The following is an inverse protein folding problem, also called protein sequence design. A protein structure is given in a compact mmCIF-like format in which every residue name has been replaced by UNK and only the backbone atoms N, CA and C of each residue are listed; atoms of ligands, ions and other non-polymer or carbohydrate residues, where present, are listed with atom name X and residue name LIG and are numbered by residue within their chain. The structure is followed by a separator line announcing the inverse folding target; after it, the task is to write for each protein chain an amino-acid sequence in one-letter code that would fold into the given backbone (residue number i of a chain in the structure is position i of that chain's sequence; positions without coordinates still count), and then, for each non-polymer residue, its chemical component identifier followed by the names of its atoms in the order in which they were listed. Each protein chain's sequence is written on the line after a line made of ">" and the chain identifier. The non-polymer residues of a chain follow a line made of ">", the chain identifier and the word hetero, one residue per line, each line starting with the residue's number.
data_IF_084959388911
#
_entry.id   IF_084959388911
#
_cell.length_a   1.000
_cell.length_b   1.000
_cell.length_c   1.000
_cell.angle_alpha   90.00
_cell.angle_beta   90.00
_cell.angle_gamma   90.00
#
_symmetry.space_group_name_H-M   'P 1'
#
loop_
_entity.id
_entity.type
_entity.pdbx_description
1 polymer ?
#
# COMPACT_ATOMS: atom_id res chain seq x y z
N UNK A 1 -7.68 18.90 13.70
CA UNK A 1 -6.93 17.67 13.87
C UNK A 1 -5.52 17.53 15.27
N UNK A 2 -5.82 16.91 15.82
CA UNK A 2 -4.32 16.81 17.02
C UNK A 2 -3.53 16.09 16.65
N UNK A 3 -1.88 16.93 16.37
CA UNK A 3 -0.81 15.74 15.88
C UNK A 3 -0.56 14.17 16.70
N UNK A 4 -1.34 13.87 17.45
CA UNK A 4 -1.50 12.69 17.96
C UNK A 4 -2.32 11.87 17.01
N UNK A 5 -2.71 11.78 15.98
CA UNK A 5 -3.36 11.04 15.44
C UNK A 5 -2.60 10.36 14.02
N UNK A 6 -1.76 10.90 13.72
CA UNK A 6 -0.56 10.35 12.33
C UNK A 6 0.58 9.78 13.12
N UNK A 7 -0.13 8.53 11.95
CA UNK A 7 1.16 7.24 12.29
C UNK A 7 2.69 7.36 10.99
N UNK A 8 1.90 8.04 10.31
CA UNK A 8 3.24 8.02 9.28
C UNK A 8 2.55 9.34 7.85
N UNK A 9 4.12 10.11 7.92
CA UNK A 9 4.10 11.07 7.39
C UNK A 9 4.93 11.05 5.74
N UNK A 10 4.58 10.87 4.33
CA UNK A 10 5.41 10.82 3.30
C UNK A 10 5.33 12.18 2.91
N UNK A 11 6.33 13.03 2.62
CA UNK A 11 6.76 14.13 2.40
C UNK A 11 7.59 14.19 0.98
N UNK A 12 6.93 15.17 -0.31
CA UNK A 12 7.94 15.15 -1.54
C UNK A 12 8.62 14.05 -1.88
N UNK A 13 8.22 12.64 -1.69
CA UNK A 13 9.17 11.38 -1.94
C UNK A 13 9.34 11.27 -3.33
N UNK A 14 10.47 10.93 -3.09
CA UNK A 14 11.25 10.96 -4.54
C UNK A 14 12.17 9.90 -4.79
N UNK A 15 11.95 8.55 -5.88
CA UNK A 15 12.20 7.28 -5.73
C UNK A 15 12.80 7.45 -7.39
N UNK A 16 14.35 6.97 -7.55
CA UNK A 16 14.71 6.54 -8.80
C UNK A 16 15.49 5.48 -8.88
N UNK A 17 14.98 4.83 -10.31
CA UNK A 17 16.24 4.23 -11.17
C UNK A 17 16.93 4.62 -11.85
N UNK A 18 18.49 4.31 -11.65
CA UNK A 18 19.72 4.46 -12.69
C UNK A 18 19.96 3.53 -13.60
N UNK A 19 18.90 3.36 -14.13
CA UNK A 19 19.49 2.51 -15.42
C UNK A 19 20.43 2.62 -16.29
N UNK A 20 20.56 1.21 -17.30
CA UNK A 20 21.76 2.07 -18.50
C UNK A 20 21.20 2.48 -19.78
N UNK A 21 19.73 2.48 -19.53
CA UNK A 21 19.13 3.52 -20.36
C UNK A 21 18.32 4.32 -20.22
N UNK A 22 18.85 5.27 -18.83
CA UNK A 22 18.39 6.19 -18.57
C UNK A 22 17.82 6.18 -16.97
N UNK A 23 17.84 7.32 -16.58
CA UNK A 23 16.58 7.08 -15.22
C UNK A 23 15.55 7.44 -14.84
N UNK A 24 14.71 6.35 -14.94
CA UNK A 24 13.46 6.49 -14.23
C UNK A 24 12.82 7.05 -13.18
N UNK A 25 12.16 7.92 -12.91
CA UNK A 25 11.03 8.29 -12.14
C UNK A 25 10.10 7.33 -11.50
N UNK A 26 10.41 6.73 -10.82
CA UNK A 26 9.28 5.87 -10.09
C UNK A 26 8.51 6.42 -9.33
N UNK A 27 9.16 7.34 -8.34
CA UNK A 27 7.97 8.14 -7.83
C UNK A 27 8.80 9.36 -7.58
N UNK A 28 8.08 10.35 -7.71
CA UNK A 28 8.02 11.79 -8.09
C UNK A 28 7.46 12.88 -7.07
N UNK A 29 8.19 13.18 -5.87
CA UNK A 29 7.39 14.25 -5.60
C UNK A 29 5.93 13.40 -5.09
N UNK A 30 5.79 12.84 -3.95
CA UNK A 30 4.52 11.82 -3.20
C UNK A 30 4.70 12.11 -2.49
N UNK A 31 3.47 12.94 -1.70
CA UNK A 31 3.11 13.89 -0.34
C UNK A 31 1.82 12.62 0.00
N UNK A 32 1.85 12.28 1.48
CA UNK A 32 0.32 11.51 1.83
C UNK A 32 0.67 11.37 3.46
N UNK A 33 -0.20 11.57 3.76
CA UNK A 33 -0.47 11.01 5.68
C UNK A 33 -1.23 9.75 6.24
N UNK A 34 -0.71 8.85 6.81
CA UNK A 34 -1.36 7.56 6.95
C UNK A 34 -2.02 7.93 8.44
N UNK A 35 -3.24 8.22 8.81
CA UNK A 35 -3.80 8.43 10.30
C UNK A 35 -3.61 6.91 10.86
N UNK A 36 -3.59 6.53 12.69
CA UNK A 36 -3.58 5.25 13.32
C UNK A 36 -5.34 5.00 13.20
N UNK A 37 -5.18 3.67 12.91
CA UNK A 37 -6.60 2.74 12.61
C UNK A 37 -7.52 2.64 11.10
N UNK A 38 -7.12 3.84 10.26
CA UNK A 38 -6.99 3.99 9.48
C UNK A 38 -7.07 3.21 8.13
N UNK A 39 -7.66 3.17 7.23
CA UNK A 39 -7.25 2.85 5.94
C UNK A 39 -7.15 3.73 4.61
N UNK A 40 -5.63 3.83 4.52
CA UNK A 40 -5.20 5.09 3.22
C UNK A 40 -5.36 4.01 1.71
N UNK A 41 -5.96 4.21 0.93
CA UNK A 41 -5.57 3.34 -0.73
C UNK A 41 -4.86 3.98 -1.46
N UNK A 42 -4.26 3.21 -2.13
CA UNK A 42 -3.38 3.68 -2.94
C UNK A 42 -3.90 3.07 -4.57
N UNK A 43 -4.61 3.67 -5.10
CA UNK A 43 -4.94 3.38 -6.79
C UNK A 43 -4.02 4.17 -8.19
N UNK A 44 -3.92 3.08 -9.04
CA UNK A 44 -3.68 3.64 -10.37
C UNK A 44 -3.00 2.21 -11.02
N UNK A 45 -2.74 2.36 -12.13
CA UNK A 45 -2.54 1.72 -13.42
C UNK A 45 -1.43 0.86 -13.01
N UNK A 46 -0.71 -0.28 -13.21
CA UNK A 46 0.37 -0.76 -13.25
C UNK A 46 1.44 -0.15 -13.52
N UNK A 47 2.35 -0.18 -12.82
CA UNK A 47 3.99 0.97 -13.00
C UNK A 47 3.68 2.14 -12.30
N UNK A 48 2.47 2.88 -12.31
CA UNK A 48 2.22 4.29 -11.62
C UNK A 48 3.24 4.57 -10.67
N UNK A 49 3.98 3.47 -9.87
CA UNK A 49 4.41 3.99 -8.72
C UNK A 49 4.40 3.01 -7.21
N UNK A 50 2.57 2.82 -7.42
CA UNK A 50 2.48 2.34 -6.10
C UNK A 50 3.35 1.07 -5.04
N UNK A 51 3.56 0.31 -5.51
CA UNK A 51 4.57 -0.96 -4.82
C UNK A 51 6.12 -0.13 -4.25
N UNK A 52 6.55 0.73 -5.58
CA UNK A 52 7.97 1.26 -5.52
C UNK A 52 7.71 2.79 -4.11
N UNK A 53 6.20 3.20 -4.19
CA UNK A 53 6.07 3.77 -2.61
C UNK A 53 6.43 3.18 -1.52
N UNK A 54 5.54 1.61 -1.55
CA UNK A 54 5.65 0.66 -0.41
C UNK A 54 7.08 0.33 0.22
N UNK A 55 7.67 0.02 -0.88
CA UNK A 55 9.33 -0.70 -0.81
C UNK A 55 10.36 0.80 -0.27
N UNK A 56 10.16 1.83 -0.59
CA UNK A 56 10.74 3.15 -0.31
C UNK A 56 10.61 3.33 1.44
N UNK A 57 9.40 2.74 1.65
CA UNK A 57 8.65 3.00 2.72
C UNK A 57 9.36 2.10 3.85
N UNK A 58 9.84 0.77 3.46
CA UNK A 58 10.52 -0.48 4.06
C UNK A 58 11.95 -0.14 4.22
N UNK A 59 12.50 0.75 3.12
CA UNK A 59 14.07 0.71 2.53
C UNK A 59 14.37 -0.18 1.52
N UNK A 60 13.46 -1.21 1.20
CA UNK A 60 13.45 -2.75 0.11
C UNK A 60 13.71 -2.48 -0.99
N UNK A 61 14.15 -0.99 -1.73
CA UNK A 61 14.62 -0.85 -3.00
C UNK A 61 15.90 -1.68 -3.54
N UNK A 62 15.45 -2.40 -4.11
CA UNK A 62 16.11 -2.93 -5.30
C UNK A 62 17.32 -1.79 -5.86
N UNK A 63 18.60 -2.57 -6.41
CA UNK A 63 19.23 -1.61 -6.74
C UNK A 63 19.34 -1.78 -8.55
N UNK A 64 19.12 -0.52 -9.12
CA UNK A 64 19.89 0.32 -8.95
C UNK A 64 19.07 1.63 -8.59
N UNK A 65 17.82 1.21 -7.84
CA UNK A 65 16.76 2.23 -7.53
C UNK A 65 17.50 2.94 -5.72
N UNK A 66 16.82 3.79 -5.52
CA UNK A 66 17.35 5.19 -4.58
C UNK A 66 15.86 6.11 -4.31
N UNK A 67 16.27 6.38 -3.02
CA UNK A 67 15.48 7.74 -2.74
C UNK A 67 16.18 8.47 -2.61
N UNK A 68 15.85 9.92 -3.57
CA UNK A 68 16.59 10.83 -4.23
C UNK A 68 15.73 12.10 -3.63
N UNK A 69 14.98 11.95 -2.99
CA UNK A 69 14.68 12.85 -2.24
C UNK A 69 13.45 12.81 -1.63
N UNK A 70 13.01 13.78 -0.57
CA UNK A 70 11.70 13.93 0.30
C UNK A 70 12.26 13.08 1.34
N UNK A 71 10.93 13.07 2.42
CA UNK A 71 11.33 12.23 4.03
C UNK A 71 10.08 11.40 4.00
N UNK A 72 10.38 10.75 5.07
CA UNK A 72 8.98 9.55 5.40
C UNK A 72 9.27 9.67 7.10
N UNK A 73 8.65 10.19 7.85
CA UNK A 73 8.11 10.52 9.17
C UNK A 73 7.74 9.79 9.45
N UNK A 74 8.07 8.28 10.32
CA UNK A 74 7.00 7.36 11.60
C UNK A 74 7.20 8.05 12.73
N UNK A 75 6.15 8.55 13.34
CA UNK A 75 5.07 8.33 14.78
C UNK A 75 5.03 7.72 15.43
N UNK A 76 6.04 6.36 15.97
CA UNK A 76 6.09 5.37 16.38
C UNK A 76 4.48 4.65 16.96
N UNK A 77 4.28 3.88 17.55
CA UNK A 77 3.51 3.50 18.23
C UNK A 77 3.18 4.03 19.88
N UNK A 78 2.59 4.92 20.13
CA UNK A 78 1.84 4.95 21.78
C UNK A 78 1.13 3.42 21.42
N UNK A 79 1.81 2.81 22.56
CA UNK A 79 1.16 1.56 22.77
C UNK A 79 -0.30 1.66 23.93
N UNK A 80 -1.39 1.35 22.66
CA UNK A 80 -2.61 1.56 22.87
C UNK A 80 -2.94 -0.25 24.02
N UNK A 81 -2.46 -1.06 23.46
CA UNK A 81 -3.07 -2.72 23.93
C UNK A 81 -1.16 -2.72 24.26
N UNK A 82 -1.01 -2.53 25.14
CA UNK A 82 0.55 -3.41 26.28
C UNK A 82 0.35 -4.89 26.41
N UNK A 83 -0.44 -5.77 26.04
CA UNK A 83 -0.45 -7.08 25.55
C UNK A 83 0.34 -7.36 24.56
N UNK A 84 0.80 -7.11 23.67
CA UNK A 84 1.92 -7.36 22.49
C UNK A 84 2.82 -6.28 21.75
N UNK A 85 2.80 -5.22 22.99
CA UNK A 85 4.43 -3.96 22.36
C UNK A 85 4.55 -3.82 23.66
N UNK A 86 6.13 -4.08 23.40
CA UNK A 86 6.72 -3.66 24.92
C UNK A 86 6.93 -2.29 24.83
N UNK A 87 7.10 -2.05 25.74
CA UNK A 87 6.62 -0.44 26.12
C UNK A 87 8.00 0.56 25.98
N UNK A 88 8.07 1.23 24.75
CA UNK A 88 8.90 2.39 23.89
C UNK A 88 8.25 3.45 25.03
N UNK A 89 9.08 3.95 25.94
CA UNK A 89 8.96 5.33 26.08
C UNK A 89 8.69 6.32 24.76
N UNK A 90 7.89 7.10 24.91
CA UNK A 90 7.43 8.30 24.50
C UNK A 90 7.62 8.34 22.60
N UNK A 91 6.46 8.25 22.00
CA UNK A 91 6.27 8.40 20.37
C UNK A 91 7.75 9.29 19.62
N UNK A 92 8.60 8.51 19.51
CA UNK A 92 9.42 9.48 18.71
C UNK A 92 9.85 9.34 17.40
N UNK A 93 9.49 11.04 17.04
CA UNK A 93 9.14 11.06 15.44
C UNK A 93 10.60 10.24 15.09
N UNK A 94 10.70 9.09 13.95
CA UNK A 94 11.56 8.52 13.23
C UNK A 94 11.90 8.68 11.56
N UNK A 95 12.71 9.94 10.88
CA UNK A 95 13.02 9.66 9.13
C UNK A 95 13.47 8.48 8.48
N UNK A 96 12.73 7.90 8.61
CA UNK A 96 12.59 6.35 7.69
C UNK A 96 13.74 6.45 6.85
N UNK A 97 14.02 8.11 5.93
CA UNK A 97 14.95 7.90 4.96
C UNK A 97 16.25 8.43 5.34
N UNK A 98 16.42 8.99 6.51
CA UNK A 98 17.73 9.28 7.20
C UNK A 98 18.66 7.90 8.10
N UNK A 99 17.45 6.75 7.78
CA UNK A 99 17.86 5.57 8.33
C UNK A 99 18.47 4.80 7.34
N UNK A 100 20.16 4.12 7.80
CA UNK A 100 20.58 2.86 6.85
C UNK A 100 19.55 2.14 6.38
N UNK A 101 19.47 1.30 5.04
CA UNK A 101 18.56 0.27 4.89
C UNK A 101 19.07 -1.51 6.26
N UNK A 102 20.16 -1.05 6.69
CA UNK A 102 20.50 -2.20 7.73
C UNK A 102 21.00 -1.43 8.90
N UNK A 103 19.99 -0.77 8.83
CA UNK A 103 20.53 -0.22 10.67
C UNK A 103 19.62 -1.31 11.53
N UNK A 104 19.74 -1.19 13.05
CA UNK A 104 19.34 -1.70 14.10
C UNK A 104 17.80 -1.43 14.06
N UNK A 105 17.77 0.23 14.03
CA UNK A 105 16.56 0.49 14.49
C UNK A 105 15.86 0.48 12.70
N UNK A 106 16.40 0.17 11.67
CA UNK A 106 15.36 -0.34 10.77
C UNK A 106 14.60 -1.43 10.86
N UNK A 107 15.64 -2.28 10.54
CA UNK A 107 15.35 -3.98 10.89
C UNK A 107 14.30 -3.86 12.12
N UNK A 108 14.02 -3.15 13.18
CA UNK A 108 13.09 -3.38 14.39
C UNK A 108 12.07 -2.63 13.67
N UNK A 109 12.05 -1.73 12.64
CA UNK A 109 10.95 -1.07 12.45
C UNK A 109 10.32 -2.20 11.08
N UNK A 110 11.00 -2.36 10.59
CA UNK A 110 10.78 -3.23 9.25
C UNK A 110 10.08 -4.76 9.76
N UNK A 111 8.87 -5.14 9.69
CA UNK A 111 8.06 -6.34 10.02
C UNK A 111 7.81 -6.41 11.82
N UNK A 112 8.67 -5.69 12.71
CA UNK A 112 8.26 -5.06 13.92
C UNK A 112 6.96 -4.09 14.19
N UNK A 113 6.85 -2.93 13.21
CA UNK A 113 6.28 -2.07 13.59
C UNK A 113 5.46 -1.95 12.02
N UNK A 114 5.54 -2.06 11.50
CA UNK A 114 5.64 -1.78 9.86
C UNK A 114 5.73 -3.02 9.03
N UNK A 115 4.75 -3.86 8.95
CA UNK A 115 4.56 -5.35 8.05
C UNK A 115 4.11 -4.61 6.74
N UNK A 116 4.46 -5.56 5.82
CA UNK A 116 3.83 -6.25 4.51
C UNK A 116 3.50 -6.89 3.81
N UNK A 117 2.39 -7.23 3.11
CA UNK A 117 1.94 -8.57 2.53
C UNK A 117 2.58 -8.30 1.29
N UNK A 118 3.20 -8.50 0.14
CA UNK A 118 3.71 -8.56 -0.81
C UNK A 118 2.59 -9.00 -2.27
N UNK A 119 2.92 -8.55 -3.12
CA UNK A 119 2.25 -8.91 -4.54
C UNK A 119 1.53 -9.98 -4.96
N UNK A 120 2.59 -11.17 -4.80
CA UNK A 120 3.08 -12.48 -5.10
C UNK A 120 3.00 -13.43 -4.13
N UNK A 121 1.76 -14.46 -3.57
CA UNK A 121 1.96 -15.07 -2.37
C UNK A 121 2.80 -16.34 -2.97
N UNK A 122 2.91 -16.52 -4.16
CA UNK A 122 3.96 -17.78 -4.64
C UNK A 122 5.32 -17.31 -4.28
N UNK A 123 5.47 -16.59 -3.83
CA UNK A 123 7.18 -16.21 -3.88
C UNK A 123 7.57 -15.54 -2.50
N UNK A 124 6.90 -15.07 -1.80
CA UNK A 124 7.02 -14.61 -0.39
C UNK A 124 6.85 -15.46 0.47
N UNK A 125 6.76 -16.97 1.04
CA UNK A 125 6.92 -18.11 1.48
C UNK A 125 7.96 -18.70 0.93
N UNK A 126 9.22 -19.24 1.98
CA UNK A 126 10.29 -19.63 0.92
C UNK A 126 9.74 -21.23 1.08
N UNK A 127 10.34 -21.97 0.16
CA UNK A 127 9.50 -23.44 -0.57
C UNK A 127 9.94 -24.84 -0.12
N UNK A 128 11.49 -24.06 0.75
CA UNK A 128 12.39 -25.41 1.61
C UNK A 128 12.04 -25.18 2.93
N UNK A 129 11.16 -23.96 3.56
CA UNK A 129 10.81 -24.05 5.36
C UNK A 129 9.41 -24.47 5.39
N UNK A 130 9.11 -25.12 6.49
CA UNK A 130 7.62 -25.03 6.97
C UNK A 130 6.81 -23.54 7.22
N UNK A 131 5.94 -23.57 7.27
CA UNK A 131 5.02 -22.38 7.49
C UNK A 131 5.43 -22.18 9.20
N UNK A 132 5.54 -22.86 9.51
CA UNK A 132 5.55 -22.77 11.10
C UNK A 132 7.21 -21.94 11.51
N UNK A 133 8.12 -22.71 10.87
CA UNK A 133 9.27 -22.23 10.82
C UNK A 133 9.72 -20.65 10.17
N UNK A 134 8.65 -19.78 9.26
CA UNK A 134 9.06 -18.87 8.93
C UNK A 134 8.13 -18.04 9.53
N UNK A 135 7.01 -18.40 10.32
CA UNK A 135 6.37 -17.32 11.40
C UNK A 135 7.33 -16.84 12.77
N UNK A 136 7.55 -18.36 12.87
CA UNK A 136 8.48 -18.39 14.46
C UNK A 136 9.85 -18.03 14.21
N UNK A 137 10.12 -17.48 12.81
CA UNK A 137 11.75 -16.58 12.68
C UNK A 137 11.46 -15.42 13.37
N UNK A 138 10.37 -14.74 12.27
CA UNK A 138 10.00 -13.32 12.85
C UNK A 138 9.75 -13.05 13.92
N UNK A 139 9.02 -13.83 14.64
CA UNK A 139 8.71 -13.97 16.19
C UNK A 139 10.17 -13.39 16.67
N UNK A 140 10.76 -14.28 16.78
CA UNK A 140 12.22 -14.39 17.37
C UNK A 140 13.45 -13.18 17.17
N UNK A 141 13.05 -12.91 16.24
CA UNK A 141 13.60 -11.84 15.40
C UNK A 141 13.09 -10.80 16.51
N UNK A 142 11.98 -10.31 16.16
CA UNK A 142 11.50 -9.02 17.07
C UNK A 142 10.92 -9.09 18.57
N UNK A 143 10.65 -10.20 18.79
CA UNK A 143 9.97 -10.49 20.33
C UNK A 143 10.92 -11.13 21.35
N UNK A 144 11.01 -10.80 22.47
CA UNK A 144 11.88 -11.64 23.29
C UNK A 144 11.06 -12.71 24.00
N UNK A 145 10.36 -13.67 22.82
CA UNK A 145 10.21 -14.90 23.44
C UNK A 145 11.32 -16.05 23.29
N UNK A 146 10.99 -17.19 23.78
CA UNK A 146 11.48 -18.50 23.46
C UNK A 146 11.02 -19.16 22.78
N UNK A 147 11.88 -20.46 21.70
CA UNK A 147 10.87 -20.92 20.42
C UNK A 147 9.93 -21.32 20.97
N UNK A 148 9.67 -22.08 21.76
CA UNK A 148 8.31 -22.51 22.15
C UNK A 148 7.05 -21.60 22.51
N UNK A 149 7.52 -20.34 23.11
CA UNK A 149 6.48 -19.15 23.14
C UNK A 149 6.12 -19.12 21.42
N UNK A 150 7.14 -18.89 20.79
CA UNK A 150 6.99 -17.92 19.26
C UNK A 150 6.03 -19.29 18.91
N UNK A 151 6.16 -20.73 19.21
CA UNK A 151 5.60 -21.56 18.54
C UNK A 151 4.24 -21.26 18.52
N UNK A 152 3.89 -21.25 19.95
CA UNK A 152 2.04 -21.18 20.03
C UNK A 152 1.73 -19.60 20.03
N UNK A 153 2.45 -18.74 19.79
CA UNK A 153 2.04 -17.31 19.20
C UNK A 153 1.87 -17.87 17.45
N UNK A 154 2.89 -18.48 17.25
CA UNK A 154 2.38 -18.81 15.67
C UNK A 154 1.26 -19.61 15.29
N UNK A 155 0.78 -20.45 16.59
CA UNK A 155 -0.39 -21.22 16.23
C UNK A 155 -1.32 -20.42 16.17
N UNK A 156 -1.36 -19.45 17.35
CA UNK A 156 -2.93 -18.35 17.77
C UNK A 156 -2.86 -17.21 16.40
N UNK A 157 -1.81 -17.07 16.14
CA UNK A 157 -1.93 -16.34 14.64
C UNK A 157 -2.32 -17.09 13.34
N UNK A 158 -1.76 -17.69 12.94
CA UNK A 158 -2.86 -19.45 12.22
C UNK A 158 -3.90 -19.37 12.46
N UNK A 159 -4.83 -19.45 13.61
CA UNK A 159 -6.08 -19.73 14.25
C UNK A 159 -6.87 -18.24 14.02
N UNK A 160 -6.13 -17.07 14.40
CA UNK A 160 -7.18 -15.69 13.87
C UNK A 160 -7.03 -15.27 12.20
N UNK A 161 -6.58 -15.90 11.54
CA UNK A 161 -6.54 -15.81 10.11
C UNK A 161 -7.69 -16.92 9.74
N UNK A 162 -7.92 -17.23 10.29
CA UNK A 162 -8.84 -18.96 9.97
C UNK A 162 -8.38 -19.74 9.18
N UNK A 163 -6.96 -20.21 9.73
CA UNK A 163 -6.65 -21.38 9.26
C UNK A 163 -7.51 -22.72 9.12
N UNK A 164 -7.37 -23.62 8.71
CA UNK A 164 -8.06 -25.27 9.13
C UNK A 164 -6.95 -25.60 9.45
N UNK A 165 -7.05 -26.44 10.46
CA UNK A 165 -6.15 -27.45 12.00
C UNK A 165 -4.72 -26.28 11.52
N UNK A 166 -4.31 -25.66 12.39
CA UNK A 166 -3.07 -24.80 12.69
C UNK A 166 -2.35 -25.57 12.87
N UNK A 167 -2.54 -26.51 13.62
CA UNK A 167 -0.94 -27.69 14.76
C UNK A 167 -0.67 -27.90 13.26
N UNK A 168 -1.42 -28.58 12.40
CA UNK A 168 -0.80 -29.35 10.93
C UNK A 168 0.27 -28.39 10.08
N UNK A 169 -0.75 -27.37 9.99
CA UNK A 169 -0.45 -26.14 8.90
C UNK A 169 1.44 -25.37 8.90
N UNK A 170 1.55 -25.69 10.57
CA UNK A 170 2.53 -24.91 11.54
C UNK A 170 3.62 -26.21 11.09
N UNK A 171 3.03 -27.37 10.20
CA UNK A 171 4.68 -28.22 9.82
C UNK A 171 4.25 -28.67 8.75
N UNK A 172 3.77 -27.88 7.76
CA UNK A 172 3.43 -28.00 6.44
C UNK A 172 3.81 -26.99 5.38
N UNK A 173 4.64 -27.41 4.56
CA UNK A 173 5.32 -26.68 3.26
C UNK A 173 4.29 -25.90 2.31
N UNK A 174 5.11 -24.68 1.97
CA UNK A 174 4.12 -23.97 1.24
C UNK A 174 2.99 -24.33 0.14
N UNK A 175 4.31 -25.23 -0.66
CA UNK A 175 3.66 -26.36 -1.68
C UNK A 175 2.52 -27.01 -1.40
N UNK A 176 2.51 -27.50 0.10
CA UNK A 176 1.14 -27.89 0.31
C UNK A 176 -0.03 -27.17 0.60
N UNK A 177 -0.16 -26.58 0.14
CA UNK A 177 -1.20 -25.34 1.12
C UNK A 177 -2.11 -24.98 -0.48
N UNK A 178 -3.11 -24.18 -0.56
CA UNK A 178 -3.72 -23.52 -1.76
C UNK A 178 -3.70 -22.08 -1.68
N UNK A 179 -3.51 -21.78 -2.66
CA UNK A 179 -3.42 -20.16 -2.92
C UNK A 179 -4.20 -19.05 -2.18
N UNK A 180 -5.27 -19.57 -0.94
CA UNK A 180 -6.28 -18.66 -0.30
C UNK A 180 -5.17 -19.34 0.97
N UNK A 181 -4.80 -20.57 1.32
CA UNK A 181 -3.82 -21.08 2.68
C UNK A 181 -2.51 -20.17 2.64
N UNK A 182 -2.03 -20.02 2.00
CA UNK A 182 -0.49 -19.14 1.48
C UNK A 182 -1.05 -17.81 1.82
N UNK A 183 -2.17 -17.52 1.26
CA UNK A 183 -2.63 -15.96 1.52
C UNK A 183 -2.78 -15.86 3.03
N UNK A 184 -3.60 -16.46 3.67
CA UNK A 184 -3.66 -16.91 5.32
C UNK A 184 -2.60 -16.58 5.64
N UNK A 185 -1.44 -17.61 5.29
CA UNK A 185 -0.39 -18.30 6.28
C UNK A 185 0.58 -16.68 5.69
N UNK A 186 0.60 -16.28 4.99
CA UNK A 186 1.51 -14.82 4.65
C UNK A 186 0.93 -13.66 5.70
N UNK A 187 -0.59 -13.26 5.76
CA UNK A 187 -1.11 -12.63 6.84
C UNK A 187 -0.54 -12.61 7.99
N UNK A 188 -1.01 -14.67 8.60
CA UNK A 188 -0.17 -14.63 10.05
C UNK A 188 1.11 -14.04 10.10
N UNK A 189 1.84 -14.46 9.27
CA UNK A 189 3.42 -14.06 9.05
C UNK A 189 3.68 -12.52 9.03
N UNK A 190 3.02 -11.68 8.99
CA UNK A 190 2.99 -10.23 8.84
C UNK A 190 2.35 -10.17 9.84
N UNK A 191 1.21 -10.61 10.52
CA UNK A 191 0.94 -9.76 12.22
C UNK A 191 1.23 -9.96 12.68
N UNK A 192 1.90 -11.33 12.98
CA UNK A 192 2.67 -11.77 14.05
C UNK A 192 3.37 -11.19 15.15
N UNK A 193 3.62 -9.96 14.71
CA UNK A 193 4.19 -8.87 15.52
C UNK A 193 3.66 -7.85 16.31
N UNK A 194 2.38 -8.03 15.85
CA UNK A 194 1.96 -6.80 16.25
C UNK A 194 1.70 -5.27 15.61
N UNK A 195 2.16 -5.54 14.26
CA UNK A 195 2.51 -4.00 13.57
C UNK A 195 1.48 -2.92 13.54
N UNK A 196 2.10 -1.54 13.72
CA UNK A 196 1.09 -0.93 14.31
C UNK A 196 0.86 0.05 12.76
N UNK A 197 1.42 -0.72 11.60
CA UNK A 197 0.91 -0.14 10.02
C UNK A 197 1.46 -1.74 9.03
N UNK A 198 0.24 -2.17 8.81
CA UNK A 198 0.26 -2.91 7.53
C UNK A 198 0.27 -2.63 5.97
N UNK A 199 1.33 -2.69 5.61
CA UNK A 199 0.82 -2.67 3.50
C UNK A 199 0.63 -3.68 3.16
N UNK A 200 -0.67 -3.47 2.68
CA UNK A 200 -0.90 -4.84 1.73
C UNK A 200 -1.21 -4.29 0.32
N UNK A 201 -0.04 -4.59 -0.44
CA UNK A 201 -0.07 -4.46 -1.88
C UNK A 201 -0.52 -5.53 -2.68
N UNK A 202 -1.29 -5.36 -3.09
CA UNK A 202 -2.28 -6.11 -4.01
C UNK A 202 -2.57 -7.59 -3.60
N UNK A 203 -3.01 -7.48 -2.36
CA UNK A 203 -2.90 -8.77 -1.42
C UNK A 203 -4.04 -9.95 -1.99
N UNK A 204 -4.86 -9.44 -2.44
CA UNK A 204 -5.91 -10.76 -3.35
C UNK A 204 -5.47 -10.84 -4.51
N UNK A 205 -4.53 -10.73 -5.48
CA UNK A 205 -3.89 -10.64 -6.89
C UNK A 205 -3.96 -12.04 -7.21
N UNK A 206 -4.53 -12.63 -8.03
CA UNK A 206 -4.45 -14.32 -8.39
C UNK A 206 -5.19 -15.02 -7.39
N UNK A 207 -5.71 -14.23 -6.48
CA UNK A 207 -7.34 -15.36 -6.06
C UNK A 207 -8.34 -15.33 -6.75
N UNK A 208 -9.61 -16.36 -6.51
CA UNK A 208 -10.94 -16.42 -7.43
C UNK A 208 -11.71 -15.35 -6.27
N UNK A 209 -12.78 -14.76 -6.66
CA UNK A 209 -13.58 -14.01 -5.87
C UNK A 209 -14.07 -14.19 -4.82
N UNK A 210 -14.34 -15.48 -4.40
CA UNK A 210 -14.77 -16.14 -3.28
C UNK A 210 -14.08 -15.78 -2.23
N UNK A 211 -12.73 -16.29 -2.56
CA UNK A 211 -11.56 -16.50 -1.49
C UNK A 211 -10.77 -14.81 -1.18
N UNK A 212 -10.82 -14.27 -2.61
CA UNK A 212 -10.98 -12.72 -2.32
C UNK A 212 -11.39 -11.70 -1.29
N UNK A 213 -12.76 -12.48 -1.58
CA UNK A 213 -13.93 -11.34 -0.43
C UNK A 213 -13.14 -12.15 0.69
N UNK A 214 -13.69 -13.14 1.53
CA UNK A 214 -13.10 -13.92 2.61
C UNK A 214 -11.98 -13.01 2.73
N UNK A 215 -10.77 -13.06 2.21
CA UNK A 215 -9.52 -11.92 2.61
C UNK A 215 -9.98 -10.81 3.09
N UNK A 216 -11.09 -9.82 2.32
CA UNK A 216 -11.11 -8.89 2.52
C UNK A 216 -11.88 -8.74 3.96
N UNK A 217 -12.64 -9.48 4.18
CA UNK A 217 -13.23 -9.30 5.38
C UNK A 217 -12.08 -9.84 6.47
N UNK A 218 -11.52 -10.90 6.59
CA UNK A 218 -10.26 -11.22 7.42
C UNK A 218 -10.01 -10.13 7.74
N UNK A 219 -9.39 -9.40 6.69
CA UNK A 219 -8.19 -7.98 6.96
C UNK A 219 -9.21 -6.69 7.73
N UNK A 220 -10.33 -7.05 7.04
CA UNK A 220 -10.84 -5.71 8.25
C UNK A 220 -10.98 -5.78 9.65
N UNK A 221 -11.50 -7.82 9.66
CA UNK A 221 -11.87 -8.13 11.30
C UNK A 221 -10.17 -7.71 11.90
N UNK A 222 -9.35 -8.14 11.36
CA UNK A 222 -7.99 -7.92 12.34
C UNK A 222 -7.21 -6.32 12.33
N UNK A 223 -7.74 -5.82 11.17
CA UNK A 223 -7.42 -4.10 11.41
C UNK A 223 -8.44 -3.79 12.79
N UNK A 224 -9.57 -4.26 12.94
CA UNK A 224 -10.31 -3.63 14.01
C UNK A 224 -9.46 -4.73 15.02
N UNK A 225 -9.17 -5.81 15.31
CA UNK A 225 -8.68 -6.31 16.24
C UNK A 225 -7.24 -5.70 17.38
N UNK A 226 -6.82 -5.85 16.00
CA UNK A 226 -5.17 -5.14 16.38
C UNK A 226 -5.30 -3.25 16.38
N UNK A 227 -6.09 -2.91 15.90
CA UNK A 227 -5.79 -1.40 15.83
C UNK A 227 -4.92 -0.92 14.76
N UNK A 228 -4.68 -1.72 14.16
CA UNK A 228 -3.68 -1.09 12.86
C UNK A 228 -4.44 -0.12 12.14
N UNK A 229 -3.22 0.48 11.19
CA UNK A 229 -3.45 1.29 9.91
C UNK A 229 -3.34 0.14 9.35
N UNK A 230 -4.00 0.61 7.88
CA UNK A 230 -3.87 -0.07 6.88
C UNK A 230 -2.93 0.64 5.16
N UNK A 231 -2.08 0.64 5.02
CA UNK A 231 -2.04 1.07 3.41
C UNK A 231 -2.18 0.12 2.20
N UNK A 232 -3.67 0.37 1.61
CA UNK A 232 -4.01 -0.85 0.88
C UNK A 232 -3.86 -0.32 -0.58
N UNK A 233 -2.79 -0.89 -1.15
CA UNK A 233 -2.51 -0.97 -2.90
C UNK A 233 -3.26 -1.48 -3.66
N UNK A 234 -4.50 -1.02 -4.44
CA UNK A 234 -4.85 -2.32 -5.42
C UNK A 234 -5.08 -0.81 -6.79
N UNK A 235 -5.61 -1.70 -8.04
CA UNK A 235 -6.16 -1.23 -9.22
C UNK A 235 -7.22 -1.44 -9.05
N UNK A 236 -7.61 -2.53 -7.93
CA UNK A 236 -9.32 -3.08 -8.57
C UNK A 236 -10.22 -1.51 -7.32
N UNK A 237 -11.11 -0.57 -8.54
CA UNK A 237 -11.66 0.21 -7.74
C UNK A 237 -12.81 -0.75 -6.66
N UNK A 238 -13.49 -1.56 -6.91
CA UNK A 238 -14.37 -2.45 -6.04
C UNK A 238 -14.00 -2.64 -4.90
N UNK A 239 -12.72 -3.26 -4.95
CA UNK A 239 -12.08 -3.09 -3.27
C UNK A 239 -11.77 -1.83 -2.66
N UNK A 240 -11.66 -0.74 -3.45
CA UNK A 240 -11.10 0.41 -2.72
C UNK A 240 -12.72 0.96 -2.32
N UNK A 241 -13.70 1.06 -2.74
CA UNK A 241 -14.99 1.46 -2.14
C UNK A 241 -15.54 0.44 -0.92
N UNK A 242 -14.78 -0.85 -0.94
CA UNK A 242 -15.17 -1.55 0.05
C UNK A 242 -14.35 -1.54 1.01
N UNK A 243 -12.97 -0.98 1.00
CA UNK A 243 -12.07 -1.58 2.21
C UNK A 243 -11.70 -0.18 3.09
N UNK A 244 -11.36 1.12 2.33
CA UNK A 244 -10.88 2.40 2.53
C UNK A 244 -11.14 3.31 2.67
N UNK A 245 -11.37 4.73 3.66
CA UNK A 245 -11.92 5.30 3.41
C UNK A 245 -11.37 6.66 2.73
N UNK A 246 -10.03 7.11 2.27
CA UNK A 246 -9.84 7.93 1.79
C UNK A 246 -8.03 7.03 0.58
N UNK A 247 -8.25 7.97 -0.30
CA UNK A 247 -7.40 7.29 -1.06
C UNK A 247 -6.95 8.18 -1.97
N UNK A 248 -5.82 7.77 -2.50
CA UNK A 248 -4.47 8.75 -3.67
C UNK A 248 -4.52 7.73 -4.97
N UNK A 249 -4.84 8.94 -6.08
CA UNK A 249 -4.60 7.83 -7.23
C UNK A 249 -3.47 8.63 -7.61
N UNK A 250 -2.23 7.63 -7.88
CA UNK A 250 -1.51 7.57 -8.49
C UNK A 250 -1.19 7.41 -9.82
N UNK A 251 -0.80 8.24 -10.90
CA UNK A 251 -0.10 8.56 -12.32
C UNK A 251 1.11 8.55 -12.70
N UNK A 252 1.74 7.76 -13.53
CA UNK A 252 3.74 8.08 -13.41
C UNK A 252 4.14 8.42 -12.64
N UNK A 253 4.28 8.20 -11.40
CA UNK A 253 4.78 8.46 -9.99
C UNK A 253 4.62 9.65 -9.44
N UNK A 254 3.23 10.12 -9.67
CA UNK A 254 2.59 11.59 -8.55
C UNK A 254 1.68 11.21 -8.82
N UNK A 255 0.76 11.60 -7.30
CA UNK A 255 -0.34 11.97 -6.75
C UNK A 255 -1.02 12.65 -8.07
N UNK A 256 -1.91 12.63 -8.09
CA UNK A 256 -3.17 13.00 -9.34
C UNK A 256 -4.18 13.91 -8.43
N UNK A 257 -5.12 12.84 -7.11
CA UNK A 257 -6.50 13.28 -7.02
C UNK A 257 -6.25 12.02 -5.81
N UNK A 258 -6.53 13.32 -4.40
CA UNK A 258 -7.03 12.67 -3.06
C UNK A 258 -7.93 12.68 -2.69
N UNK A 259 -8.65 11.83 -1.95
CA UNK A 259 -10.23 12.58 -1.10
C UNK A 259 -10.63 10.88 -0.57
N UNK A 260 -11.88 11.39 0.38
CA UNK A 260 -12.88 10.10 0.76
C UNK A 260 -13.24 9.42 -0.28
N UNK A 261 -13.09 7.87 -0.39
CA UNK A 261 -13.81 7.51 -1.21
C UNK A 261 -15.26 8.05 -1.89
N UNK A 262 -16.15 8.43 -1.25
CA UNK A 262 -17.26 8.96 -1.37
C UNK A 262 -16.88 10.15 -2.44
N UNK A 263 -15.75 10.81 -1.85
CA UNK A 263 -15.48 12.35 -2.95
C UNK A 263 -15.22 11.54 -4.37
N UNK A 264 -14.16 10.41 -4.05
CA UNK A 264 -13.42 10.20 -5.37
C UNK A 264 -14.75 9.26 -6.88
N UNK A 265 -15.70 8.87 -6.25
CA UNK A 265 -16.79 8.07 -6.90
C UNK A 265 -17.54 8.70 -7.11
N UNK A 266 -17.51 9.73 -6.50
CA UNK A 266 -19.09 10.46 -6.82
C UNK A 266 -18.93 11.70 -7.48
N UNK A 267 -17.94 12.30 -7.24
CA UNK A 267 -17.19 13.52 -7.71
C UNK A 267 -15.65 13.81 -8.27
N UNK A 268 -15.13 13.08 -8.89
CA UNK A 268 -14.06 12.70 -9.30
C UNK A 268 -13.53 13.92 -9.98
N UNK A 269 -12.29 14.58 -10.04
CA UNK A 269 -12.10 15.38 -10.55
C UNK A 269 -11.27 15.57 -11.40
N UNK A 270 -9.74 14.73 -11.43
CA UNK A 270 -8.53 14.70 -12.10
C UNK A 270 -9.45 13.33 -13.37
N UNK A 271 -9.33 14.27 -14.48
CA UNK A 271 -9.77 12.97 -16.07
C UNK A 271 -9.28 11.93 -16.07
N UNK A 272 -7.93 11.15 -15.46
CA UNK A 272 -7.42 10.09 -14.83
C UNK A 272 -8.50 9.54 -14.26
N UNK A 273 -8.85 9.96 -13.08
CA UNK A 273 -9.53 8.95 -11.93
C UNK A 273 -11.12 8.77 -12.59
N UNK A 274 -11.59 9.91 -13.45
CA UNK A 274 -12.97 9.90 -14.00
C UNK A 274 -12.81 8.68 -14.94
N UNK A 275 -11.83 8.59 -15.89
CA UNK A 275 -11.62 7.26 -16.62
C UNK A 275 -11.24 5.98 -16.32
N UNK A 276 -11.03 5.78 -15.16
CA UNK A 276 -10.98 5.06 -14.18
C UNK A 276 -12.10 4.12 -13.59
N UNK A 277 -12.94 5.13 -13.36
CA UNK A 277 -14.11 5.21 -12.90
C UNK A 277 -14.97 4.54 -14.10
N UNK A 278 -15.11 4.85 -15.35
CA UNK A 278 -16.20 4.79 -16.48
C UNK A 278 -15.26 3.33 -16.98
N UNK A 279 -13.47 2.62 -16.73
CA UNK A 279 -14.00 1.64 -17.03
C UNK A 279 -14.43 -0.04 -15.93
N UNK A 280 -14.38 0.53 -14.60
CA UNK A 280 -15.40 -0.36 -13.69
C UNK A 280 -16.87 -0.77 -14.61
N UNK A 281 -16.87 -2.07 -14.24
CA UNK A 281 -18.18 -2.59 -14.62
C UNK A 281 -19.61 -2.60 -13.58
N UNK A 282 -20.45 -1.41 -14.08
CA UNK A 282 -21.28 -1.30 -12.67
C UNK A 282 -22.63 -2.58 -13.13
N UNK A 283 -23.15 -2.92 -11.53
CA UNK A 283 -24.16 -3.65 -11.68
C UNK A 283 -25.49 -2.90 -12.04
N UNK A 284 -26.13 -3.60 -13.20
CA UNK A 284 -27.41 -3.20 -13.90
C UNK A 284 -26.89 -2.41 -15.53
N UNK A 285 -25.59 -2.37 -15.69
CA UNK A 285 -25.44 -1.76 -17.42
C UNK A 285 -26.16 -3.08 -18.33
N UNK A 286 -26.63 -2.51 -19.10
CA UNK A 286 -27.40 -3.38 -20.34
C UNK A 286 -25.83 -4.28 -20.79
N UNK A 287 -25.62 -5.66 -20.95
CA UNK A 287 -25.40 -6.58 -21.09
C UNK A 287 -23.85 -6.11 -22.65
N UNK A 288 -24.65 -5.33 -23.25
CA UNK A 288 -23.95 -4.78 -24.51
C UNK A 288 -22.85 -3.71 -24.40
N UNK A 289 -23.42 -2.95 -23.49
CA UNK A 289 -21.80 -2.03 -23.22
C UNK A 289 -20.78 -2.21 -23.49
N UNK A 290 -20.36 -1.31 -24.12
CA UNK A 290 -18.74 -1.65 -24.21
C UNK A 290 -18.11 -0.95 -22.96
N UNK A 291 -17.53 -1.65 -22.50
CA UNK A 291 -16.32 -0.73 -21.36
C UNK A 291 -15.40 0.42 -22.06
N UNK A 292 -15.45 1.45 -21.76
CA UNK A 292 -14.73 2.59 -22.36
C UNK A 292 -13.24 2.18 -21.37
N UNK A 293 -12.30 1.83 -22.46
CA UNK A 293 -11.28 1.88 -21.95
C UNK A 293 -10.23 3.19 -21.85
N UNK A 294 -9.52 3.42 -21.35
CA UNK A 294 -8.83 4.78 -21.15
C UNK A 294 -7.91 4.60 -22.64
N UNK A 295 -8.19 5.81 -23.21
CA UNK A 295 -7.16 5.81 -24.53
C UNK A 295 -6.03 5.93 -24.52
N UNK A 296 -5.39 5.60 -25.68
CA UNK A 296 -3.75 5.78 -25.31
C UNK A 296 -3.30 4.45 -24.68
N UNK A 297 -1.82 4.33 -24.99
CA UNK A 297 -0.97 3.65 -23.84
C UNK A 297 -0.03 4.38 -22.91
N UNK A 298 -0.18 3.94 -21.45
CA UNK A 298 0.74 4.62 -20.65
C UNK A 298 2.10 4.75 -21.67
N UNK A 299 2.21 6.25 -20.86
CA UNK A 299 3.94 6.83 -21.51
C UNK A 299 4.86 5.84 -20.68
N UNK A 300 6.11 6.01 -21.08
CA UNK A 300 7.01 4.97 -20.32
C UNK A 300 7.98 5.78 -19.44
N UNK A 301 8.19 5.09 -18.54
CA UNK A 301 8.76 5.86 -17.31
C UNK A 301 9.93 6.11 -17.46
N UNK A 302 10.92 6.07 -18.52
CA UNK A 302 12.16 6.72 -19.38
C UNK A 302 11.63 7.85 -20.23
N UNK A 303 10.43 7.68 -20.39
CA UNK A 303 9.91 9.28 -20.93
C UNK A 303 8.76 9.85 -20.63
N UNK A 304 8.33 10.47 -19.33
CA UNK A 304 7.96 10.95 -18.57
C UNK A 304 7.48 12.01 -19.54
N UNK A 305 5.99 12.49 -19.82
CA UNK A 305 5.81 13.34 -20.83
C UNK A 305 5.54 14.95 -19.35
N UNK A 306 6.26 15.88 -20.53
CA UNK A 306 6.14 17.37 -19.62
C UNK A 306 5.12 17.85 -19.50
N UNK A 307 5.33 18.38 -18.22
CA UNK A 307 3.95 19.43 -17.43
C UNK A 307 3.11 18.17 -16.88
N UNK A 308 1.12 18.18 -17.36
CA UNK A 308 0.20 17.02 -16.87
C UNK A 308 1.27 15.28 -17.58
N UNK A 309 1.41 14.78 -16.51
CA UNK A 309 1.94 13.39 -17.16
C UNK A 309 0.87 12.71 -17.83
N UNK A 310 -1.01 13.18 -17.69
CA UNK A 310 -1.62 12.20 -18.22
C UNK A 310 -1.86 12.88 -19.44
N UNK A 311 -1.36 14.66 -19.90
CA UNK A 311 -2.24 15.08 -20.92
C UNK A 311 -2.29 14.55 -22.09
N UNK A 312 -1.17 13.61 -22.78
CA UNK A 312 -1.37 12.75 -23.73
C UNK A 312 -2.50 11.85 -23.93
N UNK A 313 -3.04 11.26 -22.86
CA UNK A 313 -4.39 10.56 -22.80
C UNK A 313 -5.37 11.61 -22.40
N UNK A 314 -5.49 12.69 -22.00
CA UNK A 314 -6.75 13.61 -21.47
C UNK A 314 -7.62 14.11 -22.58
N UNK A 315 -8.80 13.97 -22.64
CA UNK A 315 -9.97 14.26 -23.98
C UNK A 315 -9.92 15.82 -23.20
N UNK A 316 -9.45 16.63 -22.47
CA UNK A 316 -9.57 17.91 -21.97
C UNK A 316 -8.13 18.35 -21.62
N UNK A 317 -7.15 17.79 -22.26
CA UNK A 317 -5.79 18.78 -22.55
C UNK A 317 -6.23 20.35 -22.81
N UNK A 318 -5.02 20.94 -22.32
CA UNK A 318 -5.82 22.44 -23.00
C UNK A 318 -4.18 22.39 -23.22
N UNK A 319 -3.77 22.79 -24.65
CA UNK A 319 -2.69 22.57 -25.79
C UNK A 319 -1.92 23.48 -25.32
N UNK A 320 -0.23 24.03 -25.07
CA UNK A 320 0.38 24.87 -24.31
C UNK A 320 -0.03 25.30 -23.26
N UNK A 321 0.08 24.30 -22.19
CA UNK A 321 -0.44 24.34 -20.95
C UNK A 321 -0.24 22.99 -20.10
N UNK A 322 -0.98 22.48 -20.77
CA UNK A 322 -1.00 21.02 -19.84
C UNK A 322 0.46 19.88 -20.45
N UNK A 323 0.28 20.53 -21.57
CA UNK A 323 2.27 19.72 -21.88
C UNK A 323 2.95 20.46 -21.86
N UNK A 324 2.90 21.40 -20.79
CA UNK A 324 4.17 22.59 -20.75
C UNK A 324 4.47 22.72 -19.12
N UNK A 325 3.10 23.43 -18.54
CA UNK A 325 3.29 23.56 -17.24
C UNK A 325 2.63 21.78 -16.50
N UNK A 326 3.54 21.85 -14.86
CA UNK A 326 2.81 20.66 -14.42
C UNK A 326 1.16 21.68 -13.15
N UNK A 327 0.63 20.68 -13.22
CA UNK A 327 -1.01 21.34 -12.72
C UNK A 327 -0.77 21.85 -11.50
N UNK A 328 -1.20 22.34 -10.69
CA UNK A 328 -1.62 23.53 -9.48
C UNK A 328 -1.89 22.08 -8.05
N UNK A 329 -1.85 22.31 -7.08
CA UNK A 329 -2.76 21.22 -6.54
C UNK A 329 -4.18 22.60 -6.27
N UNK A 330 -5.31 21.55 -6.70
CA UNK A 330 -6.72 22.72 -6.37
C UNK A 330 -7.54 22.02 -5.25
N UNK A 331 -7.74 22.47 -4.50
CA UNK A 331 -8.23 21.98 -2.89
C UNK A 331 -10.26 22.00 -3.37
N UNK A 332 -10.89 21.13 -2.56
CA UNK A 332 -12.30 21.16 -3.25
C UNK A 332 -13.42 21.04 -1.70
N UNK A 333 -12.07 20.90 -0.41
CA UNK A 333 -12.93 21.23 0.61
C UNK A 333 -12.88 19.66 1.21
N UNK A 334 -12.76 19.22 2.44
CA UNK A 334 -12.98 17.89 3.37
C UNK A 334 -11.85 16.96 2.82
N UNK A 335 -10.70 18.06 2.74
CA UNK A 335 -9.35 16.91 2.49
C UNK A 335 -9.21 16.59 0.64
N UNK A 336 -10.66 16.95 0.19
CA UNK A 336 -10.50 16.18 -1.73
C UNK A 336 -9.68 17.27 -2.15
N UNK A 337 -8.69 16.96 -2.96
CA UNK A 337 -7.86 17.98 -3.50
C UNK A 337 -7.64 17.49 -5.15
N UNK A 338 -7.35 17.88 -6.15
CA UNK A 338 -6.63 17.26 -7.86
C UNK A 338 -5.70 18.15 -7.79
N UNK A 339 -4.82 17.54 -9.07
CA UNK A 339 -3.75 18.17 -9.56
C UNK A 339 -4.64 18.73 -11.45
N UNK A 340 -5.21 19.49 -11.55
CA UNK A 340 -5.73 19.51 -12.81
C UNK A 340 -5.85 20.99 -13.21
N UNK A 341 -5.65 21.75 -14.20
CA UNK A 341 -5.65 22.87 -14.94
C UNK A 341 -7.39 23.57 -15.42
N UNK A 342 -8.17 22.41 -15.31
CA UNK A 342 -9.56 22.49 -15.26
C UNK A 342 -10.13 23.21 -14.15
N UNK A 343 -9.66 22.99 -13.14
CA UNK A 343 -10.00 24.09 -12.07
C UNK A 343 -8.86 24.80 -11.29
N UNK A 344 -8.05 24.95 -12.04
CA UNK A 344 -6.84 25.60 -11.30
C UNK A 344 -7.49 27.59 -11.65
N UNK A 345 -7.82 28.26 -10.75
CA UNK A 345 -8.01 30.05 -11.13
C UNK A 345 -7.01 30.56 -12.20
N UNK A 346 -7.15 31.70 -12.78
CA UNK A 346 -6.03 32.26 -14.08
C UNK A 346 -5.13 33.06 -13.09
#
# INVERSE_FOLDING_TARGET
>A
MTKNDLLLEVQDLKTYFFTQRGIVSAVNGVSFDIRRRHTLGVVGESGCGKSITSLSILRLLQKPGKIVGGKILYHGANSVNDAYHAATTAAETVDITALSPDSAQMRSIRGGQIAMIFQEPMTSLDPVYTVGNQIVEGILYHKSLNRQEARELSHQMLERVHMPDPQRILDSYPHQLSGGMRQRAMIAMALSCGPSLLIADEPTTALDVTTEAQILELLRDLQQDFGMAILYITHNLGVVAEMVEEAIVMYLGKVVEHGSVEALFNDAKHPYMQALMRSVPRLGQKRKARLEAITGMVPSPLAVPTGCAFHPRCPHAIAGLCDVKEPPVVEFGQGHWARCFLYAEE
#
